data_IF_675146959557
#
_entry.id   IF_675146959557
#
_cell.length_a   1.000
_cell.length_b   1.000
_cell.length_c   1.000
_cell.angle_alpha   90.00
_cell.angle_beta   90.00
_cell.angle_gamma   90.00
#
_symmetry.space_group_name_H-M   'P 1'
#
loop_
_entity.id
_entity.type
_entity.pdbx_description
1 polymer ?
#
# COMPACT_ATOMS: atom_id res chain seq x y z
N UNK A 1 16.43 -20.65 17.27
CA UNK A 1 16.55 -21.37 16.51
C UNK A 1 15.26 -21.09 15.16
N UNK A 2 14.21 -21.27 15.27
CA UNK A 2 13.17 -20.42 13.74
C UNK A 2 14.22 -19.59 13.02
N UNK A 3 14.46 -18.20 14.10
CA UNK A 3 14.97 -17.31 13.32
C UNK A 3 16.52 -17.96 12.20
N UNK A 4 17.44 -18.81 12.94
CA UNK A 4 18.93 -19.01 12.42
C UNK A 4 18.49 -19.75 10.94
N UNK A 5 17.09 -20.38 10.86
CA UNK A 5 16.84 -21.31 10.00
C UNK A 5 15.85 -20.64 8.57
N UNK A 6 15.49 -19.65 9.29
CA UNK A 6 14.90 -18.51 8.72
C UNK A 6 16.12 -17.60 7.37
N UNK A 7 17.05 -17.53 8.23
CA UNK A 7 18.19 -16.29 7.77
C UNK A 7 19.12 -17.36 6.56
N UNK A 8 19.24 -18.41 7.28
CA UNK A 8 19.64 -19.29 5.71
C UNK A 8 19.10 -19.25 4.78
N UNK A 9 17.66 -19.39 4.69
CA UNK A 9 16.68 -19.67 3.75
C UNK A 9 17.02 -18.07 2.89
N UNK A 10 17.07 -17.07 3.50
CA UNK A 10 16.95 -16.04 3.25
C UNK A 10 18.53 -15.48 1.82
N UNK A 11 19.32 -16.20 2.79
CA UNK A 11 21.15 -15.96 2.09
C UNK A 11 20.72 -17.36 0.77
N UNK A 12 20.21 -17.97 0.79
CA UNK A 12 19.88 -19.27 -0.88
C UNK A 12 18.92 -18.15 -1.86
N UNK A 13 19.57 -18.63 -2.93
CA UNK A 13 18.76 -17.75 -4.37
C UNK A 13 17.58 -18.47 -4.28
N UNK A 14 16.48 -17.44 -4.55
CA UNK A 14 14.96 -18.12 -4.57
C UNK A 14 14.62 -19.53 -5.29
N UNK A 15 15.39 -19.80 -6.37
CA UNK A 15 14.79 -20.67 -7.20
C UNK A 15 15.81 -21.73 -7.06
N UNK A 16 16.24 -22.32 -5.73
CA UNK A 16 16.82 -23.36 -5.17
C UNK A 16 15.64 -23.58 -3.90
N UNK A 17 14.90 -22.66 -3.52
CA UNK A 17 14.17 -22.92 -2.69
C UNK A 17 12.51 -23.23 -2.79
N UNK A 18 12.34 -24.38 -1.79
CA UNK A 18 10.92 -25.07 -2.30
C UNK A 18 9.79 -23.90 -2.00
N UNK A 19 8.27 -24.20 -2.67
CA UNK A 19 7.54 -23.38 -2.30
C UNK A 19 6.86 -23.45 -1.13
N UNK A 20 7.03 -23.54 -0.15
CA UNK A 20 6.48 -23.94 1.31
C UNK A 20 7.62 -23.19 1.79
N UNK A 21 9.11 -23.58 1.63
CA UNK A 21 10.35 -22.28 2.44
C UNK A 21 10.41 -20.93 1.93
N UNK A 22 9.33 -20.46 0.74
CA UNK A 22 9.33 -19.67 -0.14
C UNK A 22 8.40 -18.76 0.45
N UNK A 23 7.44 -19.58 1.00
CA UNK A 23 6.37 -18.88 1.64
C UNK A 23 6.52 -19.08 3.21
N UNK A 24 7.48 -19.31 3.89
CA UNK A 24 7.73 -19.23 5.29
C UNK A 24 8.83 -17.88 5.34
N UNK A 25 9.99 -17.67 3.98
CA UNK A 25 10.25 -16.14 3.52
C UNK A 25 9.63 -15.29 3.23
N UNK A 26 8.43 -15.73 2.90
CA UNK A 26 7.71 -14.09 2.67
C UNK A 26 6.59 -13.79 4.10
N UNK A 27 6.48 -14.80 4.66
CA UNK A 27 5.68 -14.40 6.29
C UNK A 27 6.29 -13.63 7.17
N UNK A 28 7.65 -14.45 6.94
CA UNK A 28 9.00 -13.35 7.45
C UNK A 28 9.20 -12.22 7.30
N UNK A 29 9.09 -12.12 5.92
CA UNK A 29 9.66 -10.47 5.15
C UNK A 29 8.30 -9.64 5.87
N UNK A 30 6.92 -10.19 5.45
CA UNK A 30 5.68 -9.25 6.12
C UNK A 30 6.18 -9.39 7.56
N UNK A 31 6.41 -10.27 8.15
CA UNK A 31 6.13 -9.60 10.03
C UNK A 31 7.63 -8.71 10.04
N UNK A 32 8.45 -8.94 9.78
CA UNK A 32 9.91 -8.19 10.38
C UNK A 32 10.48 -6.90 9.41
N UNK A 33 10.17 -7.24 8.42
CA UNK A 33 10.31 -6.43 7.21
C UNK A 33 9.68 -5.08 7.11
N UNK A 34 10.12 -4.05 5.78
CA UNK A 34 9.24 -3.16 5.81
C UNK A 34 8.04 -2.87 5.63
N UNK A 35 7.06 -4.09 5.29
CA UNK A 35 5.94 -4.07 4.88
C UNK A 35 4.85 -4.55 6.25
N UNK A 36 6.00 -4.70 7.60
CA UNK A 36 5.25 -4.67 8.66
C UNK A 36 4.41 -3.89 9.07
N UNK A 37 4.81 -2.85 8.60
CA UNK A 37 3.72 -0.96 8.74
C UNK A 37 2.10 -1.71 8.29
N UNK A 38 2.06 -2.34 7.13
CA UNK A 38 0.66 -2.93 6.03
C UNK A 38 0.59 -3.52 7.30
N UNK A 39 1.13 -4.86 7.48
CA UNK A 39 0.57 -6.03 8.36
C UNK A 39 -0.30 -5.32 9.90
N UNK A 40 0.47 -4.56 10.54
CA UNK A 40 0.28 -3.82 11.95
C UNK A 40 -1.14 -3.05 11.27
N UNK A 41 -0.94 -2.41 10.05
CA UNK A 41 -2.34 -1.37 9.61
C UNK A 41 -3.35 -2.56 9.64
N UNK A 42 -3.48 -3.86 8.95
CA UNK A 42 -4.46 -4.84 8.76
C UNK A 42 -5.22 -4.88 9.83
N UNK A 43 -4.18 -5.95 10.83
CA UNK A 43 -4.39 -6.00 12.44
C UNK A 43 -5.60 -5.14 13.21
N UNK A 44 -4.59 -3.47 13.33
CA UNK A 44 -5.44 -2.69 14.31
C UNK A 44 -6.26 -2.11 13.72
N UNK A 45 -6.74 -2.66 12.06
CA UNK A 45 -7.69 -1.72 11.36
C UNK A 45 -7.30 -0.23 11.56
N UNK A 46 -6.58 0.15 11.98
CA UNK A 46 -6.09 1.75 11.58
C UNK A 46 -6.10 2.68 10.00
N UNK A 47 -6.08 3.54 10.36
CA UNK A 47 -6.37 4.24 8.58
C UNK A 47 -5.20 4.63 8.29
N UNK A 48 -4.75 4.48 7.08
CA UNK A 48 -3.97 4.69 6.09
C UNK A 48 -3.61 5.78 5.40
N UNK A 49 -2.46 6.52 5.12
CA UNK A 49 -2.10 7.92 3.89
C UNK A 49 -1.51 7.19 3.11
N UNK A 50 -2.43 6.99 1.79
CA UNK A 50 -1.44 6.04 0.88
C UNK A 50 -1.48 7.12 -0.40
N UNK A 51 0.25 7.78 -0.79
CA UNK A 51 0.26 8.97 -1.80
C UNK A 51 0.87 8.18 -2.75
N UNK A 52 -0.18 8.53 -3.74
CA UNK A 52 -0.14 7.56 -5.30
C UNK A 52 0.61 8.56 -6.58
N UNK A 53 0.68 8.02 -7.78
CA UNK A 53 1.98 8.52 -8.52
C UNK A 53 1.17 9.56 -9.61
N UNK A 54 -0.14 9.67 -9.38
CA UNK A 54 -1.04 10.64 -10.16
C UNK A 54 -1.42 12.24 -9.49
N UNK A 55 0.04 12.09 -8.10
CA UNK A 55 -1.06 12.98 -6.84
C UNK A 55 -2.22 13.17 -6.14
N UNK A 56 -3.01 11.56 -6.06
CA UNK A 56 -3.66 11.63 -5.39
C UNK A 56 -3.29 11.09 -3.95
N UNK A 57 -4.33 11.17 -3.24
CA UNK A 57 -4.26 10.92 -1.91
C UNK A 57 -5.26 10.31 -1.56
N UNK A 58 -5.07 8.94 -0.93
CA UNK A 58 -6.40 7.83 -0.46
C UNK A 58 -5.94 7.83 0.93
N UNK A 59 -7.62 8.27 1.99
CA UNK A 59 -6.95 7.84 3.41
C UNK A 59 -8.33 6.49 3.28
N UNK A 60 -7.61 5.24 3.76
CA UNK A 60 -8.15 4.38 3.72
C UNK A 60 -8.32 3.01 4.86
N UNK A 61 -8.71 2.72 5.14
CA UNK A 61 -8.37 1.29 5.86
C UNK A 61 -7.84 -0.32 4.97
N UNK A 62 -6.55 -0.73 5.00
CA UNK A 62 -5.95 -1.96 4.52
C UNK A 62 -6.60 -3.23 5.27
N UNK A 63 -7.66 -3.76 4.17
CA UNK A 63 -8.03 -5.24 4.38
C UNK A 63 -6.95 -6.77 4.58
N UNK A 64 -6.52 -6.19 2.94
CA UNK A 64 -5.40 -7.09 2.73
C UNK A 64 -4.40 -6.27 1.85
N UNK A 65 -3.40 -6.87 1.92
CA UNK A 65 -1.96 -6.79 0.82
C UNK A 65 -1.51 -7.62 0.03
N UNK A 66 -0.24 -7.45 -0.66
CA UNK A 66 0.48 -8.01 -1.33
C UNK A 66 1.74 -8.03 -0.91
N UNK A 67 3.18 -8.57 -1.75
CA UNK A 67 4.58 -8.70 -1.58
C UNK A 67 4.46 -7.43 -2.77
N UNK A 68 4.02 -7.15 -3.76
CA UNK A 68 3.68 -5.91 -4.83
C UNK A 68 3.43 -4.74 -3.73
N UNK A 69 2.91 -4.76 -3.17
CA UNK A 69 2.31 -3.48 -2.51
C UNK A 69 0.32 -3.56 -3.10
N UNK A 70 0.18 -4.30 -4.00
CA UNK A 70 -1.12 -4.51 -4.04
C UNK A 70 -2.08 -4.43 -2.69
N UNK A 71 -3.40 -3.81 -2.92
CA UNK A 71 -3.90 -3.44 -1.50
C UNK A 71 -5.18 -3.28 -1.88
N UNK A 72 -5.90 -4.29 -1.27
CA UNK A 72 -7.69 -4.01 -0.54
C UNK A 72 -7.92 -3.47 0.56
N UNK A 73 -8.15 -2.29 0.07
CA UNK A 73 -8.95 -1.24 0.74
C UNK A 73 -10.49 -1.10 1.25
N UNK A 74 -11.02 -0.57 2.63
CA UNK A 74 -12.16 -0.35 2.74
C UNK A 74 -12.42 0.77 3.01
N UNK A 75 -13.36 1.60 3.13
CA UNK A 75 -13.90 3.51 3.26
C UNK A 75 -12.95 3.63 2.43
N UNK A 76 -12.74 3.62 1.49
CA UNK A 76 -11.25 4.67 0.84
C UNK A 76 -11.97 6.04 0.54
N UNK A 77 -11.25 6.91 1.12
CA UNK A 77 -11.04 8.64 0.33
C UNK A 77 -10.28 9.09 -0.46
N UNK A 78 -10.23 9.32 -1.54
CA UNK A 78 -9.53 9.47 -2.39
C UNK A 78 -9.56 11.42 -2.76
N UNK A 79 -8.69 12.07 -2.50
CA UNK A 79 -8.35 13.34 -2.95
C UNK A 79 -7.67 13.97 -3.74
N UNK A 80 -7.77 14.78 -4.29
CA UNK A 80 -6.81 15.36 -5.20
C UNK A 80 -6.82 16.91 -5.48
N UNK A 81 -5.92 17.93 -5.74
CA UNK A 81 -6.53 18.85 -6.44
C UNK A 81 -6.76 19.05 -7.84
N UNK A 82 -7.86 19.52 -8.27
CA UNK A 82 -8.41 20.04 -9.66
C UNK A 82 -7.79 21.66 -9.62
N UNK A 83 -7.59 22.04 -10.82
CA UNK A 83 -6.95 23.15 -11.30
C UNK A 83 -8.54 23.60 -12.74
N UNK A 84 -9.27 24.10 -12.32
CA UNK A 84 -10.66 24.22 -12.80
C UNK A 84 -10.01 25.38 -14.26
N UNK A 85 -10.41 25.34 -15.60
CA UNK A 85 -10.23 26.17 -16.53
C UNK A 85 -11.26 27.20 -16.93
N UNK A 86 -11.09 28.99 -16.36
CA UNK A 86 -12.30 29.52 -17.14
C UNK A 86 -12.45 29.80 -18.31
N UNK A 87 -13.88 30.18 -18.51
CA UNK A 87 -14.60 30.36 -19.38
C UNK A 87 -13.46 31.49 -20.45
N UNK A 88 -12.67 32.19 -19.55
CA UNK A 88 -11.23 33.19 -20.36
C UNK A 88 -10.12 32.31 -20.60
N UNK A 89 -10.28 31.29 -21.24
CA UNK A 89 -9.12 30.31 -20.77
C UNK A 89 -7.69 29.83 -19.66
N UNK A 90 -7.71 31.18 -18.21
CA UNK A 90 -7.15 31.23 -17.67
C UNK A 90 -7.03 29.94 -16.59
N UNK A 91 -5.94 29.71 -15.95
CA UNK A 91 -5.99 28.70 -14.56
C UNK A 91 -6.73 28.90 -13.53
N UNK A 92 -8.19 28.80 -12.72
CA UNK A 92 -8.40 28.89 -12.13
C UNK A 92 -7.85 28.58 -10.62
N UNK A 93 -8.71 29.08 -9.69
CA UNK A 93 -7.89 28.40 -8.31
C UNK A 93 -8.28 27.34 -8.18
N UNK A 94 -7.04 26.69 -7.52
CA UNK A 94 -7.00 25.12 -7.06
C UNK A 94 -8.35 24.77 -6.52
N UNK A 95 -8.95 24.48 -6.55
CA UNK A 95 -10.08 23.13 -5.74
C UNK A 95 -9.94 22.10 -5.18
N UNK A 96 -9.60 21.67 -3.98
CA UNK A 96 -9.94 20.26 -3.79
C UNK A 96 -11.56 19.35 -3.98
N UNK A 97 -11.36 18.41 -4.68
CA UNK A 97 -11.96 17.54 -4.78
C UNK A 97 -11.83 16.32 -3.88
N UNK A 98 -12.98 15.68 -3.57
CA UNK A 98 -12.73 14.00 -2.77
C UNK A 98 -13.91 13.40 -3.30
N UNK A 99 -13.67 12.20 -2.89
CA UNK A 99 -14.50 10.93 -3.22
C UNK A 99 -14.61 9.61 -2.63
N UNK A 100 -15.58 9.10 -2.48
CA UNK A 100 -15.58 8.17 -1.21
C UNK A 100 -15.63 7.07 -2.46
N UNK A 101 -15.36 5.84 -2.26
CA UNK A 101 -15.27 4.44 -2.19
C UNK A 101 -15.36 3.06 -1.28
N UNK A 102 -16.59 2.62 -0.96
CA UNK A 102 -16.86 1.85 -0.33
C UNK A 102 -15.57 0.18 -0.30
N UNK A 103 -15.21 0.03 -1.31
CA UNK A 103 -14.37 -0.56 -1.55
C UNK A 103 -13.99 -0.82 -2.61
N UNK A 104 -12.01 -0.76 -2.49
CA UNK A 104 -11.09 -0.46 -3.83
C UNK A 104 -10.25 -1.14 -3.69
N UNK A 105 -9.80 -1.70 -4.94
CA UNK A 105 -8.88 -2.45 -5.35
C UNK A 105 -7.60 -1.49 -5.56
N UNK A 106 -6.45 -1.25 -5.38
CA UNK A 106 -5.74 -0.57 -5.43
C UNK A 106 -3.99 -1.23 -5.85
N UNK A 107 -3.60 -1.12 -7.45
CA UNK A 107 -2.78 -1.63 -7.78
C UNK A 107 -1.11 -1.23 -6.79
N UNK A 108 -0.12 -1.76 -6.51
CA UNK A 108 1.05 -1.66 -6.07
C UNK A 108 2.11 -0.46 -6.62
N UNK A 109 2.14 -0.87 -7.96
CA UNK A 109 2.72 0.17 -9.08
C UNK A 109 2.39 1.67 -8.45
N UNK A 110 1.39 1.93 -8.19
CA UNK A 110 0.93 3.86 -8.34
C UNK A 110 1.31 4.24 -6.81
N UNK A 111 1.59 2.63 -6.20
CA UNK A 111 1.67 3.63 -4.47
C UNK A 111 3.47 4.23 -4.46
N UNK A 112 3.26 5.44 -3.77
CA UNK A 112 4.66 5.70 -3.52
C UNK A 112 4.97 5.88 -2.32
N UNK A 113 4.23 6.75 -1.21
CA UNK A 113 4.33 6.32 -0.04
C UNK A 113 3.37 6.04 0.99
N UNK A 114 3.40 5.50 1.64
CA UNK A 114 2.31 4.75 2.62
C UNK A 114 3.18 5.27 3.95
N UNK A 115 1.72 5.58 4.68
CA UNK A 115 1.99 6.47 6.23
C UNK A 115 1.18 6.15 6.96
N UNK A 116 1.68 5.57 8.19
CA UNK A 116 0.57 4.70 9.31
C UNK A 116 0.08 6.17 9.93
N UNK A 117 -1.67 6.56 9.99
CA UNK A 117 -1.44 7.14 11.19
C UNK A 117 -2.04 7.16 12.45
#
# INVERSE_FOLDING_TARGET
MADAKIQELISKPRNELTEYEIAQVEEHEFTTGPLSILQTAVRSRTQVLISCRNNRKILARVKAFDRHCNMVLENAKEMWTETPRLANGQKGRKVNKDRFISKLFLRGDSVILVLLS
#
